data_IF_249432535515
#
_entry.id   IF_249432535515
#
_cell.length_a   1.000
_cell.length_b   1.000
_cell.length_c   1.000
_cell.angle_alpha   90.00
_cell.angle_beta   90.00
_cell.angle_gamma   90.00
#
_symmetry.space_group_name_H-M   'P 1'
#
loop_
_entity.id
_entity.type
_entity.pdbx_description
1 polymer ?
#
# COMPACT_ATOMS: atom_id res chain seq x y z
N UNK A 1 4.79 0.23 -10.12
CA UNK A 1 6.08 -0.12 -11.20
C UNK A 1 5.88 -0.69 -12.45
N UNK A 2 5.01 -2.00 -11.94
CA UNK A 2 5.07 -2.45 -13.52
C UNK A 2 3.99 -2.06 -14.48
N UNK A 3 2.69 -1.40 -14.22
CA UNK A 3 2.07 -0.33 -15.19
C UNK A 3 2.54 0.75 -15.66
N UNK A 4 3.45 1.29 -15.20
CA UNK A 4 4.75 2.53 -15.98
C UNK A 4 5.31 1.99 -17.01
N UNK A 5 6.19 0.61 -16.72
CA UNK A 5 7.04 0.08 -17.69
C UNK A 5 5.85 -0.52 -18.84
N UNK A 6 4.58 -1.30 -17.76
CA UNK A 6 3.98 -2.42 -19.28
C UNK A 6 2.99 -1.34 -20.22
N UNK A 7 2.99 0.72 -19.80
CA UNK A 7 2.60 1.63 -20.58
C UNK A 7 3.61 1.96 -21.59
N UNK A 8 4.55 2.38 -21.05
CA UNK A 8 5.96 3.00 -21.93
C UNK A 8 6.29 1.67 -22.90
N UNK A 9 6.30 0.36 -22.45
CA UNK A 9 6.32 -0.65 -23.64
C UNK A 9 5.25 -0.64 -24.67
N UNK A 10 4.03 -0.56 -23.95
CA UNK A 10 2.94 -0.61 -25.35
C UNK A 10 3.21 0.69 -25.62
N UNK A 11 2.81 1.97 -25.33
CA UNK A 11 3.39 3.44 -26.43
C UNK A 11 4.73 3.02 -27.30
N UNK A 12 5.70 2.06 -26.89
CA UNK A 12 6.98 2.29 -27.67
C UNK A 12 6.63 0.95 -28.82
N UNK A 13 5.97 0.37 -28.52
CA UNK A 13 6.05 -1.13 -29.36
C UNK A 13 4.32 -0.35 -30.50
N UNK A 14 3.75 0.12 -29.84
CA UNK A 14 2.37 0.83 -31.08
C UNK A 14 3.99 1.81 -31.99
N UNK A 15 4.37 2.93 -31.46
CA UNK A 15 5.52 4.09 -31.78
C UNK A 15 6.12 3.03 -33.19
N UNK A 16 6.44 1.36 -33.22
CA UNK A 16 7.34 1.32 -33.55
C UNK A 16 6.92 0.23 -34.61
N UNK A 17 5.58 0.00 -34.43
CA UNK A 17 4.43 -0.63 -35.54
C UNK A 17 3.94 0.41 -36.64
N UNK A 18 3.55 1.54 -35.78
CA UNK A 18 3.32 2.80 -36.76
C UNK A 18 4.55 3.41 -37.68
N UNK A 19 5.90 3.55 -37.43
CA UNK A 19 6.79 3.93 -37.81
C UNK A 19 7.23 2.87 -38.70
N UNK A 20 6.79 1.36 -38.98
CA UNK A 20 6.97 -0.15 -39.45
C UNK A 20 6.12 0.19 -40.95
N UNK A 21 4.78 0.34 -40.73
CA UNK A 21 3.90 0.40 -41.67
C UNK A 21 3.39 1.42 -42.49
N UNK A 22 3.66 3.04 -42.07
CA UNK A 22 3.66 4.30 -42.28
C UNK A 22 4.44 4.21 -43.50
N UNK A 23 5.89 3.67 -43.54
CA UNK A 23 6.60 3.73 -45.15
C UNK A 23 5.80 3.13 -46.19
N UNK A 24 4.87 1.47 -45.72
CA UNK A 24 4.52 0.98 -46.92
C UNK A 24 2.61 1.60 -46.90
N UNK A 25 2.04 2.65 -46.18
CA UNK A 25 0.99 3.27 -46.32
C UNK A 25 1.83 4.68 -47.56
N UNK A 26 2.71 5.09 -46.98
CA UNK A 26 3.02 6.10 -47.89
C UNK A 26 3.71 5.64 -49.36
N UNK A 27 4.16 4.45 -49.39
CA UNK A 27 4.73 4.21 -50.82
C UNK A 27 3.74 3.57 -51.98
N UNK A 28 2.29 3.69 -51.14
CA UNK A 28 0.99 2.60 -51.80
C UNK A 28 -0.29 3.84 -52.30
N UNK A 29 0.15 5.13 -52.17
CA UNK A 29 -0.76 6.09 -51.79
C UNK A 29 -1.46 6.41 -53.59
N UNK A 30 -1.01 5.65 -54.36
CA UNK A 30 -1.28 5.96 -56.13
C UNK A 30 -2.07 4.99 -56.41
N UNK A 31 -1.83 3.54 -55.54
CA UNK A 31 -2.95 2.40 -55.73
C UNK A 31 -3.91 2.05 -55.20
N UNK A 32 -5.06 2.49 -55.25
CA UNK A 32 -6.06 2.15 -54.59
C UNK A 32 -5.98 0.03 -53.95
N UNK A 33 -5.48 0.01 -53.00
CA UNK A 33 -5.56 -1.21 -53.19
C UNK A 33 -6.59 -1.64 -52.30
N UNK A 34 -7.19 -2.27 -52.12
CA UNK A 34 -8.47 -2.52 -50.73
C UNK A 34 -7.47 -3.50 -49.66
N UNK A 35 -6.29 -4.27 -49.39
CA UNK A 35 -4.96 -4.71 -48.66
C UNK A 35 -4.88 -3.39 -48.27
N UNK A 36 -4.44 -2.18 -48.18
CA UNK A 36 -4.48 -0.95 -47.68
C UNK A 36 -5.74 -0.62 -46.79
N UNK A 37 -6.85 -0.45 -46.94
CA UNK A 37 -8.15 -0.48 -46.48
C UNK A 37 -7.91 -1.59 -44.98
N UNK A 38 -8.29 -2.68 -45.49
CA UNK A 38 -7.95 -3.32 -44.23
C UNK A 38 -7.13 -3.47 -43.18
N UNK A 39 -5.54 -3.03 -43.88
CA UNK A 39 -4.27 -2.66 -43.01
C UNK A 39 -5.06 -1.62 -42.16
N UNK A 40 -5.16 -0.19 -42.49
CA UNK A 40 -6.08 0.86 -42.50
C UNK A 40 -6.85 0.90 -41.23
N UNK A 41 -8.14 0.27 -41.41
CA UNK A 41 -8.96 -0.33 -40.43
C UNK A 41 -8.73 -0.87 -39.69
N UNK A 42 -7.49 -2.18 -39.53
CA UNK A 42 -7.85 -3.05 -38.34
C UNK A 42 -6.36 -2.42 -37.62
N UNK A 43 -5.47 -1.22 -38.10
CA UNK A 43 -4.96 -0.67 -37.40
C UNK A 43 -5.52 0.75 -36.58
N UNK A 44 -6.37 1.53 -37.23
CA UNK A 44 -7.65 2.22 -36.82
C UNK A 44 -8.36 1.57 -35.38
N UNK A 45 -8.44 0.15 -35.64
CA UNK A 45 -9.27 -0.64 -34.56
C UNK A 45 -8.17 -0.78 -33.46
N UNK A 46 -7.27 -1.08 -33.58
CA UNK A 46 -6.16 -1.59 -32.78
C UNK A 46 -5.64 -0.04 -31.92
N UNK A 47 -5.89 1.45 -32.37
CA UNK A 47 -5.32 2.69 -31.93
C UNK A 47 -6.66 2.46 -31.22
N UNK A 48 -7.88 2.39 -31.32
CA UNK A 48 -8.48 2.61 -30.46
C UNK A 48 -8.77 1.81 -29.35
N UNK A 49 -8.40 0.46 -29.35
CA UNK A 49 -8.63 -0.60 -28.25
C UNK A 49 -7.15 0.28 -27.41
N UNK A 50 -5.92 0.54 -27.82
CA UNK A 50 -5.04 0.70 -26.82
C UNK A 50 -5.55 2.93 -26.29
N UNK A 51 -5.96 3.44 -26.96
CA UNK A 51 -6.78 4.88 -26.16
C UNK A 51 -7.55 4.13 -25.47
N UNK A 52 -8.94 3.56 -25.64
CA UNK A 52 -9.47 2.74 -24.64
C UNK A 52 -8.80 2.48 -23.19
N UNK A 53 -7.69 1.18 -23.45
CA UNK A 53 -6.88 1.00 -22.24
C UNK A 53 -6.23 1.84 -21.52
N UNK A 54 -5.45 2.92 -22.13
CA UNK A 54 -4.84 4.58 -21.37
C UNK A 54 -5.50 4.75 -20.78
N UNK A 55 -6.88 4.81 -21.22
CA UNK A 55 -8.27 5.60 -19.80
C UNK A 55 -8.55 4.21 -18.74
N UNK A 56 -8.49 3.58 -18.77
CA UNK A 56 -8.54 2.10 -17.62
C UNK A 56 -6.84 2.75 -16.86
N UNK A 57 -6.00 2.91 -17.44
CA UNK A 57 -4.51 3.09 -16.55
C UNK A 57 -4.67 3.91 -16.21
N UNK A 58 -5.27 5.27 -16.68
CA UNK A 58 -5.65 6.69 -15.89
C UNK A 58 -6.62 6.43 -14.70
N UNK A 59 -7.63 5.82 -15.17
CA UNK A 59 -8.67 4.87 -13.84
C UNK A 59 -8.15 4.31 -12.70
N UNK A 60 -7.17 3.29 -13.01
CA UNK A 60 -6.50 2.62 -12.01
C UNK A 60 -5.37 3.63 -11.08
N UNK A 61 -4.69 4.24 -11.65
CA UNK A 61 -3.95 5.40 -11.38
C UNK A 61 -4.89 6.45 -10.52
N UNK A 62 -5.73 6.88 -11.06
CA UNK A 62 -6.31 8.07 -9.96
C UNK A 62 -7.60 7.41 -9.06
N UNK A 63 -8.06 6.38 -9.15
CA UNK A 63 -9.46 5.69 -8.39
C UNK A 63 -8.63 4.83 -7.34
N UNK A 64 -7.46 3.97 -7.93
CA UNK A 64 -6.62 3.33 -6.79
C UNK A 64 -5.49 3.60 -6.43
N UNK A 65 -4.82 3.67 -6.98
CA UNK A 65 -2.95 3.52 -6.22
C UNK A 65 -2.96 5.43 -5.68
N UNK A 66 -3.60 6.55 -6.20
CA UNK A 66 -3.61 7.60 -5.46
C UNK A 66 -4.20 7.51 -4.10
N UNK A 67 -5.38 7.48 -4.05
CA UNK A 67 -6.29 6.94 -2.41
C UNK A 67 -5.70 5.94 -1.88
N UNK A 68 -4.99 4.34 -2.09
CA UNK A 68 -4.28 3.91 -1.30
C UNK A 68 -2.82 4.55 -1.28
N UNK A 69 -2.42 5.15 -1.46
CA UNK A 69 -1.18 5.62 -0.99
C UNK A 69 -0.88 6.69 -0.11
N UNK A 70 -2.54 7.77 -0.35
CA UNK A 70 -3.01 9.06 0.25
C UNK A 70 -3.21 8.42 2.11
N UNK A 71 -4.24 7.74 1.62
CA UNK A 71 -4.71 6.76 3.10
C UNK A 71 -3.40 5.71 3.70
N UNK A 72 -2.63 4.94 3.03
CA UNK A 72 -1.29 4.82 3.79
C UNK A 72 -0.79 5.92 4.61
N UNK A 73 -0.74 6.82 3.89
CA UNK A 73 0.45 7.96 4.30
C UNK A 73 -0.65 8.39 5.57
N UNK A 74 -1.43 8.81 5.62
CA UNK A 74 -2.51 8.85 7.03
C UNK A 74 -2.81 7.93 7.84
N UNK A 75 -2.57 7.07 7.73
CA UNK A 75 -2.52 5.87 9.00
C UNK A 75 -1.30 5.86 9.24
N UNK A 76 -0.18 6.31 8.57
CA UNK A 76 1.20 6.11 9.09
C UNK A 76 1.20 7.30 10.44
N UNK A 77 0.71 8.15 9.41
CA UNK A 77 0.65 9.89 10.61
C UNK A 77 0.06 9.40 12.02
N UNK A 78 -1.21 9.12 11.90
CA UNK A 78 -2.04 8.52 12.98
C UNK A 78 -1.46 7.50 14.13
N UNK A 79 -0.83 6.66 13.71
CA UNK A 79 -0.45 5.32 14.36
C UNK A 79 0.61 6.11 14.93
N UNK A 80 1.87 6.61 14.27
CA UNK A 80 2.79 7.21 15.14
C UNK A 80 2.64 8.65 16.15
N UNK A 81 1.32 9.46 16.11
CA UNK A 81 0.54 10.08 17.36
C UNK A 81 -0.05 9.40 18.25
N UNK A 82 -0.29 8.39 17.63
CA UNK A 82 -0.83 7.31 19.15
C UNK A 82 0.46 6.08 19.65
N UNK A 83 0.88 6.07 19.03
CA UNK A 83 2.52 5.33 19.60
C UNK A 83 3.20 6.47 20.69
N UNK A 84 3.08 7.73 20.02
CA UNK A 84 3.61 8.61 20.86
C UNK A 84 3.20 8.80 22.39
N UNK A 85 1.54 8.58 22.04
CA UNK A 85 1.15 8.93 23.29
C UNK A 85 0.62 7.43 24.21
N UNK A 86 1.01 6.82 23.89
CA UNK A 86 1.29 5.05 24.51
C UNK A 86 2.12 5.31 25.11
N UNK A 87 3.23 5.71 24.59
CA UNK A 87 4.69 5.63 25.36
C UNK A 87 4.93 6.57 26.46
N UNK A 88 4.19 8.08 26.23
CA UNK A 88 3.52 8.78 27.29
C UNK A 88 2.76 8.05 28.60
N UNK A 89 1.70 7.14 28.33
CA UNK A 89 1.01 6.37 29.58
C UNK A 89 2.28 5.74 30.11
N UNK A 90 2.49 4.93 29.38
CA UNK A 90 3.59 4.14 29.92
C UNK A 90 4.73 5.01 30.94
N UNK A 91 5.32 5.74 29.82
CA UNK A 91 6.03 6.47 30.80
C UNK A 91 5.73 7.09 32.24
N UNK A 92 4.38 7.73 32.06
CA UNK A 92 3.55 8.41 33.22
C UNK A 92 3.66 7.62 34.91
N UNK A 93 3.50 6.48 34.05
CA UNK A 93 2.92 4.58 34.94
C UNK A 93 4.29 4.47 35.82
N UNK A 94 5.24 4.37 34.60
CA UNK A 94 6.50 4.02 35.56
C UNK A 94 7.43 4.77 36.45
N UNK A 95 7.11 6.38 36.16
CA UNK A 95 7.31 7.15 36.84
C UNK A 95 7.05 7.34 38.03
N UNK A 96 5.52 7.63 38.29
CA UNK A 96 5.21 7.62 39.47
C UNK A 96 5.08 5.95 40.11
N UNK A 97 4.98 4.85 39.60
CA UNK A 97 5.68 3.51 40.10
C UNK A 97 7.16 3.20 40.46
N UNK A 98 8.25 4.41 40.31
CA UNK A 98 9.25 4.30 40.96
C UNK A 98 9.47 5.25 42.09
N UNK A 99 8.67 6.52 41.94
CA UNK A 99 8.54 7.22 43.53
C UNK A 99 7.58 6.54 44.34
N UNK A 100 6.85 6.18 44.54
CA UNK A 100 6.12 4.93 45.72
C UNK A 100 6.98 4.35 46.02
N UNK A 101 7.37 3.48 45.10
CA UNK A 101 8.55 2.17 45.46
C UNK A 101 9.87 2.67 46.05
N UNK A 102 10.29 3.90 45.62
CA UNK A 102 11.24 4.76 45.98
C UNK A 102 10.79 4.89 47.44
N UNK A 103 10.02 5.59 48.30
CA UNK A 103 9.70 6.48 49.24
C UNK A 103 9.09 5.20 50.17
N UNK A 104 8.56 4.08 49.73
CA UNK A 104 7.82 3.00 50.36
C UNK A 104 8.93 2.06 50.92
N UNK A 105 9.89 2.18 50.09
CA UNK A 105 11.67 1.80 50.78
C UNK A 105 12.47 2.82 51.98
N UNK A 106 12.30 4.07 52.13
CA UNK A 106 12.53 4.90 52.75
C UNK A 106 11.97 4.86 53.82
N UNK A 107 10.29 4.96 53.62
CA UNK A 107 9.53 4.53 55.14
C UNK A 107 10.36 3.15 55.95
N UNK A 108 9.68 1.84 54.76
CA UNK A 108 10.42 0.86 56.11
C UNK A 108 11.68 1.17 56.33
N UNK A 109 12.67 1.56 56.04
CA UNK A 109 13.76 1.45 56.38
C UNK A 109 13.92 2.38 57.76
N UNK A 110 13.25 3.55 57.88
CA UNK A 110 13.14 4.46 58.89
C UNK A 110 12.09 3.65 59.79
N UNK A 111 10.96 2.67 59.61
CA UNK A 111 10.37 1.97 60.61
C UNK A 111 11.35 1.13 61.11
N UNK A 112 12.02 0.04 60.43
CA UNK A 112 13.08 -0.36 60.87
C UNK A 112 13.84 0.24 61.74
N UNK A 113 14.29 1.38 61.79
CA UNK A 113 15.38 1.99 62.74
C UNK A 113 14.64 2.37 63.77
N UNK A 114 13.76 2.74 64.02
CA UNK A 114 12.55 3.07 64.58
C UNK A 114 12.14 2.37 65.83
N UNK A 115 12.24 1.10 65.13
CA UNK A 115 12.02 -0.52 66.05
C UNK A 115 13.35 -0.88 66.88
N UNK A 116 14.10 -1.00 65.78
CA UNK A 116 15.28 -0.77 67.06
C UNK A 116 15.77 0.04 67.95
N UNK A 117 15.67 1.41 67.83
CA UNK A 117 15.99 2.18 68.87
C UNK A 117 14.76 1.82 69.68
N UNK A 118 13.64 1.78 70.07
CA UNK A 118 12.58 1.50 70.69
C UNK A 118 12.96 0.11 71.68
N UNK A 119 13.59 -1.10 71.06
CA UNK A 119 13.55 -2.66 71.22
C UNK A 119 15.13 -2.25 72.28
N UNK A 120 15.97 -1.14 71.91
CA UNK A 120 16.93 -0.70 72.74
C UNK A 120 16.89 -0.09 74.47
N UNK A 121 15.69 0.70 73.73
CA UNK A 121 15.37 1.56 75.02
C UNK A 121 14.72 0.89 75.93
N UNK A 122 13.52 -0.53 75.68
CA UNK A 122 13.20 -1.42 76.37
C UNK A 122 14.05 -2.37 77.23
N UNK A 123 15.65 -2.46 76.34
CA UNK A 123 16.51 -3.63 77.10
C UNK A 123 17.44 -2.65 77.78
N UNK A 124 17.30 -1.07 78.34
CA UNK A 124 18.08 -0.32 79.16
C UNK A 124 17.53 -0.27 80.41
N UNK A 125 15.68 0.04 80.16
CA UNK A 125 15.12 0.45 81.23
C UNK A 125 15.38 -0.41 82.93
N UNK A 126 16.31 -1.69 82.35
CA UNK A 126 16.51 -2.64 83.66
C UNK A 126 18.06 -2.20 83.94
N UNK A 127 18.39 -1.60 83.68
CA UNK A 127 19.91 -1.40 84.00
C UNK A 127 20.09 0.27 84.25
N UNK A 128 20.29 1.24 83.95
CA UNK A 128 20.64 2.34 83.66
C UNK A 128 19.86 3.35 84.69
N UNK A 129 20.66 3.63 85.77
CA UNK A 129 20.62 4.95 86.63
C UNK A 129 21.88 5.57 86.78
N UNK A 130 22.32 6.53 85.85
CA UNK A 130 23.28 7.39 85.80
C UNK A 130 23.90 7.37 84.24
N UNK A 131 24.05 8.86 83.49
CA UNK A 131 24.59 9.55 83.17
C UNK A 131 24.10 10.31 81.80
N UNK A 132 24.92 11.50 81.56
CA UNK A 132 24.51 12.43 80.19
C UNK A 132 24.41 12.09 78.75
N UNK A 133 25.09 11.12 78.52
CA UNK A 133 24.70 9.81 77.92
C UNK A 133 22.96 9.88 77.57
N UNK A 134 21.83 10.10 78.25
CA UNK A 134 20.59 9.95 78.21
C UNK A 134 19.71 10.41 76.99
N UNK A 135 20.01 12.05 77.31
CA UNK A 135 19.80 13.05 76.57
C UNK A 135 20.20 13.25 75.39
N UNK A 136 21.53 12.60 74.99
CA UNK A 136 21.57 12.77 73.46
C UNK A 136 21.03 11.45 72.62
N UNK A 137 21.04 10.64 73.79
CA UNK A 137 19.90 9.26 72.88
C UNK A 137 18.59 9.30 73.00
N UNK A 138 18.02 10.35 73.73
CA UNK A 138 16.52 11.00 74.09
C UNK A 138 16.63 11.99 72.24
N UNK A 139 17.47 12.64 72.16
CA UNK A 139 17.15 13.68 71.35
C UNK A 139 17.57 12.60 69.98
N UNK A 140 18.00 11.55 69.81
CA UNK A 140 18.30 10.88 68.31
C UNK A 140 17.07 10.27 68.24
N UNK A 141 16.42 9.62 69.11
CA UNK A 141 15.41 9.04 69.37
C UNK A 141 14.21 9.24 69.12
N UNK A 142 14.08 10.83 69.38
CA UNK A 142 12.69 11.74 68.97
C UNK A 142 13.15 12.34 67.56
N UNK A 143 14.33 12.54 67.41
CA UNK A 143 14.96 12.35 65.30
C UNK A 143 14.33 11.14 64.56
N UNK A 144 14.79 10.05 65.13
CA UNK A 144 14.25 8.40 64.46
C UNK A 144 12.55 8.26 64.49
N UNK A 145 11.93 8.82 65.24
CA UNK A 145 10.51 8.65 65.14
C UNK A 145 9.83 9.54 64.30
N UNK A 146 10.47 11.41 64.07
CA UNK A 146 9.74 12.01 63.21
C UNK A 146 9.93 12.28 61.89
N UNK A 147 11.86 10.91 61.47
CA UNK A 147 12.06 10.95 60.36
C UNK A 147 11.19 10.01 60.00
N UNK A 148 10.80 8.87 60.77
CA UNK A 148 9.56 7.95 60.44
C UNK A 148 8.48 8.48 59.91
N UNK A 149 7.83 8.90 60.86
CA UNK A 149 6.48 9.98 60.56
C UNK A 149 6.36 10.45 59.21
N UNK A 150 7.35 11.49 59.02
CA UNK A 150 7.55 12.28 57.95
C UNK A 150 7.50 11.14 56.49
N UNK A 151 8.35 9.83 56.55
CA UNK A 151 8.49 9.20 55.82
C UNK A 151 7.31 8.13 55.28
N UNK A 152 6.52 8.21 56.31
CA UNK A 152 5.31 7.75 56.07
C UNK A 152 4.12 8.37 55.38
N UNK A 153 4.24 9.35 55.49
CA UNK A 153 3.35 11.11 55.19
C UNK A 153 3.44 10.67 53.53
N UNK A 154 4.70 10.96 53.34
CA UNK A 154 5.31 11.16 52.34
C UNK A 154 4.94 9.96 51.23
N UNK A 155 5.48 8.57 51.64
CA UNK A 155 4.78 7.04 51.22
C UNK A 155 3.20 7.08 51.19
N UNK A 156 2.69 7.56 51.60
CA UNK A 156 0.70 7.60 51.97
C UNK A 156 0.56 8.60 50.85
N UNK A 157 1.45 9.98 50.85
CA UNK A 157 1.20 10.60 49.09
C UNK A 157 1.56 10.31 48.59
N UNK A 158 2.28 9.50 47.70
CA UNK A 158 3.28 8.86 46.62
C UNK A 158 2.20 7.55 46.50
N UNK A 159 1.96 7.12 47.12
CA UNK A 159 1.25 5.87 47.00
C UNK A 159 -0.56 6.39 46.20
N UNK A 160 -1.08 7.56 46.83
CA UNK A 160 -2.39 8.43 46.13
C UNK A 160 -1.79 8.57 44.86
N UNK A 161 -1.01 9.35 44.42
CA UNK A 161 -0.29 9.92 43.83
C UNK A 161 -0.46 8.70 42.63
N UNK A 162 0.09 7.81 43.29
CA UNK A 162 0.57 6.77 42.20
C UNK A 162 -0.83 5.99 41.54
N UNK A 163 -1.73 5.99 42.67
CA UNK A 163 -3.38 5.89 42.37
C UNK A 163 -3.50 6.36 41.41
N UNK A 164 -4.07 7.65 41.41
CA UNK A 164 -4.20 8.74 40.94
C UNK A 164 -4.03 8.43 39.15
N UNK A 165 -2.53 8.49 39.27
CA UNK A 165 -1.93 8.21 37.79
C UNK A 165 -2.68 6.92 37.01
N UNK A 166 -2.55 6.10 37.97
CA UNK A 166 -2.78 4.54 37.27
C UNK A 166 -4.49 4.96 37.08
N UNK A 167 -5.42 5.29 37.63
CA UNK A 167 -6.79 5.71 37.46
C UNK A 167 -6.43 6.62 35.93
N UNK A 168 -5.94 7.68 35.72
CA UNK A 168 -6.17 8.75 34.63
C UNK A 168 -5.31 8.38 33.78
N UNK A 169 -4.88 7.62 33.82
CA UNK A 169 -3.65 6.45 32.45
C UNK A 169 -4.51 5.06 31.76
N UNK A 170 -5.22 4.38 32.87
CA UNK A 170 -6.09 3.76 32.04
C UNK A 170 -6.89 4.27 31.27
N UNK A 171 -8.11 5.24 32.04
CA UNK A 171 -8.83 5.98 31.14
C UNK A 171 -8.04 6.38 29.27
N UNK A 172 -7.20 6.87 29.85
CA UNK A 172 -6.41 7.16 27.90
C UNK A 172 -6.20 5.98 27.68
N UNK A 173 -6.02 5.26 28.05
CA UNK A 173 -5.34 3.87 27.28
C UNK A 173 -7.02 2.94 26.78
N UNK A 174 -7.71 3.00 27.70
CA UNK A 174 -8.83 2.54 26.94
C UNK A 174 -9.59 2.90 25.74
N UNK A 175 -9.52 4.64 25.83
CA UNK A 175 -9.61 6.25 24.79
C UNK A 175 -8.56 5.67 23.42
N UNK A 176 -7.41 5.22 23.92
CA UNK A 176 -6.45 4.49 22.82
C UNK A 176 -6.99 3.40 21.79
N UNK A 177 -7.26 2.32 22.73
CA UNK A 177 -8.01 1.15 22.12
C UNK A 177 -9.27 1.16 21.62
N UNK A 178 -10.29 2.46 21.29
CA UNK A 178 -10.89 2.51 20.66
C UNK A 178 -10.56 3.70 19.57
N UNK A 179 -9.77 4.36 19.83
CA UNK A 179 -9.43 4.84 18.45
C UNK A 179 -8.98 3.68 17.34
N UNK A 180 -7.70 2.60 17.75
CA UNK A 180 -7.49 1.59 17.26
C UNK A 180 -8.32 0.92 16.93
N UNK A 181 -9.31 0.27 17.39
CA UNK A 181 -10.55 -0.33 16.66
C UNK A 181 -11.71 0.19 15.74
N UNK A 182 -11.48 1.42 16.07
CA UNK A 182 -12.29 2.61 14.92
C UNK A 182 -11.53 2.42 13.32
N UNK A 183 -10.24 2.71 13.64
CA UNK A 183 -8.92 2.84 12.24
C UNK A 183 -8.97 1.69 11.54
N UNK A 184 -9.04 -0.11 12.80
CA UNK A 184 -9.82 -1.24 11.78
C UNK A 184 -10.53 -1.40 11.09
N UNK A 185 -11.12 -0.90 11.52
CA UNK A 185 -12.87 -0.88 10.86
C UNK A 185 -13.07 -0.24 9.60
N UNK A 186 -12.67 1.46 9.63
CA UNK A 186 -12.55 2.22 8.95
C UNK A 186 -11.12 1.79 7.81
N UNK A 187 -10.34 0.80 8.07
CA UNK A 187 -9.38 0.58 7.29
C UNK A 187 -9.84 -1.16 6.19
N UNK A 188 -10.58 -1.66 7.28
CA UNK A 188 -11.82 -2.78 6.15
C UNK A 188 -12.31 -2.03 5.43
N UNK A 189 -13.28 -1.09 5.55
CA UNK A 189 -13.74 -0.53 4.78
C UNK A 189 -13.21 0.51 3.74
N UNK A 190 -12.37 0.95 4.25
CA UNK A 190 -11.64 1.35 3.02
C UNK A 190 -10.91 0.31 1.92
N UNK A 191 -10.48 -0.54 2.05
CA UNK A 191 -9.96 -1.75 1.87
C UNK A 191 -10.83 -2.84 0.66
N UNK A 192 -12.12 -2.71 1.29
CA UNK A 192 -13.52 -3.21 0.69
C UNK A 192 -13.88 -2.39 -0.50
N UNK A 193 -14.11 -0.82 -0.09
CA UNK A 193 -14.31 -0.04 -0.96
C UNK A 193 -13.14 0.39 -2.78
N UNK A 194 -12.09 0.15 -2.36
CA UNK A 194 -10.75 -0.08 -3.24
C UNK A 194 -11.14 -1.38 -3.86
N UNK A 195 -11.27 -2.71 -3.23
CA UNK A 195 -11.40 -3.86 -4.02
C UNK A 195 -12.39 -3.75 -4.95
N UNK A 196 -13.96 -2.98 -4.55
CA UNK A 196 -15.06 -2.56 -5.17
C UNK A 196 -14.75 -2.22 -6.83
N UNK A 197 -14.10 -1.13 -6.53
CA UNK A 197 -13.14 -0.36 -7.64
C UNK A 197 -12.87 -1.18 -8.70
N UNK A 198 -11.78 -1.45 -8.24
CA UNK A 198 -11.00 -2.71 -9.10
C UNK A 198 -11.73 -3.50 -9.91
N UNK A 199 -12.41 -4.11 -9.07
CA UNK A 199 -13.57 -5.22 -9.85
C UNK A 199 -14.02 -4.32 -11.00
N UNK A 200 -14.99 -3.42 -11.00
CA UNK A 200 -15.62 -2.70 -12.12
C UNK A 200 -14.78 -2.30 -13.06
N UNK A 201 -12.93 -1.54 -12.46
CA UNK A 201 -12.08 -1.56 -13.80
C UNK A 201 -12.08 -2.61 -14.44
N UNK A 202 -11.86 -3.54 -14.10
CA UNK A 202 -11.45 -5.06 -14.14
C UNK A 202 -12.66 -5.39 -15.54
N UNK A 203 -13.84 -5.13 -15.23
CA UNK A 203 -14.90 -5.21 -15.78
C UNK A 203 -14.65 -4.54 -17.56
N UNK A 204 -14.86 -3.08 -17.13
CA UNK A 204 -14.47 -2.13 -17.82
C UNK A 204 -13.53 -2.66 -19.03
N UNK A 205 -12.58 -3.26 -18.58
CA UNK A 205 -11.47 -3.62 -19.38
C UNK A 205 -11.27 -4.85 -19.87
N UNK A 206 -12.15 -5.69 -19.28
CA UNK A 206 -12.88 -7.15 -20.02
C UNK A 206 -13.72 -6.65 -21.34
N UNK A 207 -14.51 -5.95 -21.06
CA UNK A 207 -15.53 -5.61 -22.28
C UNK A 207 -14.73 -4.38 -23.59
N UNK A 208 -13.67 -3.94 -22.92
CA UNK A 208 -13.04 -2.94 -23.99
C UNK A 208 -11.95 -4.14 -24.84
N UNK A 209 -11.40 -5.33 -24.49
CA UNK A 209 -10.86 -5.90 -25.06
C UNK A 209 -11.48 -7.30 -25.67
N UNK A 210 -13.33 -7.37 -25.14
CA UNK A 210 -13.77 -8.60 -25.86
C UNK A 210 -14.62 -7.92 -27.12
N UNK A 211 -14.57 -6.41 -27.21
CA UNK A 211 -15.04 -5.90 -28.41
C UNK A 211 -14.01 -5.28 -29.33
N UNK A 212 -12.65 -5.68 -29.27
CA UNK A 212 -11.68 -5.55 -30.00
C UNK A 212 -11.41 -6.78 -30.71
N UNK A 213 -11.28 -8.14 -30.09
CA UNK A 213 -12.02 -9.49 -30.52
C UNK A 213 -13.39 -9.46 -31.37
N UNK A 214 -13.69 -9.13 -30.81
CA UNK A 214 -14.75 -9.08 -32.07
C UNK A 214 -14.66 -8.01 -33.19
N UNK A 215 -14.59 -7.20 -33.15
CA UNK A 215 -14.00 -6.31 -34.58
C UNK A 215 -13.13 -6.74 -34.73
N UNK A 216 -11.77 -6.98 -34.74
CA UNK A 216 -10.68 -8.05 -35.44
C UNK A 216 -11.29 -9.14 -36.08
N UNK A 217 -12.47 -10.17 -35.43
CA UNK A 217 -13.13 -10.99 -35.74
C UNK A 217 -13.62 -11.08 -37.13
N UNK A 218 -14.59 -9.95 -37.11
CA UNK A 218 -14.90 -9.63 -38.81
C UNK A 218 -14.08 -9.33 -39.43
N UNK A 219 -13.10 -8.60 -39.04
CA UNK A 219 -12.05 -8.23 -39.90
C UNK A 219 -11.56 -9.70 -41.10
N UNK A 220 -10.84 -10.53 -40.14
CA UNK A 220 -10.56 -11.75 -40.25
C UNK A 220 -11.92 -12.75 -41.24
N UNK A 221 -12.96 -12.70 -40.80
CA UNK A 221 -13.89 -13.29 -41.90
C UNK A 221 -13.63 -13.71 -42.84
N UNK A 222 -14.09 -14.59 -43.56
CA UNK A 222 -13.33 -15.16 -44.64
C UNK A 222 -14.38 -14.58 -45.74
N UNK A 223 -15.30 -13.90 -45.44
CA UNK A 223 -16.30 -13.13 -46.19
C UNK A 223 -15.17 -11.87 -47.26
N UNK A 224 -14.60 -11.38 -46.01
CA UNK A 224 -14.39 -9.91 -46.18
C UNK A 224 -12.87 -10.47 -47.35
N UNK A 225 -11.81 -11.18 -46.37
CA UNK A 225 -10.61 -11.85 -47.12
C UNK A 225 -11.07 -12.21 -48.92
N UNK A 226 -12.21 -13.26 -49.11
CA UNK A 226 -12.96 -13.50 -50.59
C UNK A 226 -13.43 -12.45 -51.11
N UNK A 227 -13.93 -11.48 -50.73
CA UNK A 227 -13.64 -10.21 -51.62
C UNK A 227 -12.82 -9.08 -52.12
N UNK A 228 -11.86 -9.50 -51.22
CA UNK A 228 -10.87 -8.86 -51.53
C UNK A 228 -9.85 -9.35 -52.55
N UNK A 229 -9.60 -10.89 -52.43
CA UNK A 229 -9.21 -11.80 -53.57
C UNK A 229 -9.61 -11.88 -55.05
N UNK A 230 -11.05 -11.63 -54.68
CA UNK A 230 -11.99 -11.56 -55.76
C UNK A 230 -11.65 -10.01 -56.87
N UNK A 231 -11.74 -9.04 -56.15
CA UNK A 231 -11.53 -7.80 -56.55
C UNK A 231 -10.13 -7.95 -57.16
N UNK A 232 -9.11 -8.11 -56.13
CA UNK A 232 -7.52 -7.78 -57.15
C UNK A 232 -7.62 -8.75 -58.09
N UNK A 233 -8.32 -10.02 -58.31
CA UNK A 233 -8.29 -10.73 -59.48
C UNK A 233 -9.22 -10.06 -60.53
N UNK A 234 -10.30 -9.48 -60.18
CA UNK A 234 -10.98 -8.38 -61.42
C UNK A 234 -9.97 -7.44 -62.12
N UNK A 235 -9.25 -6.67 -60.54
CA UNK A 235 -8.23 -6.30 -61.17
C UNK A 235 -7.15 -6.34 -62.13
N UNK A 236 -6.66 -7.18 -61.62
CA UNK A 236 -5.36 -8.21 -62.54
C UNK A 236 -5.55 -8.61 -64.18
N UNK A 237 -7.06 -9.12 -64.02
CA UNK A 237 -7.91 -9.73 -65.50
C UNK A 237 -8.08 -8.53 -66.10
N UNK A 238 -8.31 -7.48 -65.36
CA UNK A 238 -8.57 -5.88 -66.35
C UNK A 238 -7.38 -5.11 -66.89
N UNK A 239 -5.80 -5.35 -66.19
CA UNK A 239 -4.75 -4.83 -66.57
C UNK A 239 -4.23 -6.10 -67.54
N UNK A 240 -3.79 -6.85 -67.95
CA UNK A 240 -3.91 -8.01 -68.48
C UNK A 240 -4.72 -7.94 -70.08
N UNK A 241 -5.73 -7.32 -70.35
CA UNK A 241 -6.74 -6.76 -71.35
C UNK A 241 -6.26 -5.71 -72.23
N UNK A 242 -5.58 -4.58 -71.19
CA UNK A 242 -5.33 -3.55 -71.22
C UNK A 242 -4.07 -3.21 -72.68
N UNK A 243 -3.18 -4.61 -72.32
CA UNK A 243 -1.77 -4.32 -73.28
C UNK A 243 -1.52 -5.09 -73.98
N UNK A 244 -1.75 -5.32 -75.42
CA UNK A 244 -1.60 -5.56 -77.05
C UNK A 244 -0.29 -6.33 -77.08
N UNK A 245 0.90 -5.76 -76.59
CA UNK A 245 1.68 -6.17 -76.62
C UNK A 245 2.15 -7.33 -75.84
N UNK A 246 1.75 -7.56 -74.64
CA UNK A 246 1.84 -8.79 -74.08
C UNK A 246 0.79 -10.19 -74.30
N UNK A 247 0.12 -10.63 -75.37
CA UNK A 247 -0.91 -11.05 -75.89
C UNK A 247 0.01 -12.35 -76.49
N UNK A 248 1.63 -12.31 -76.10
CA UNK A 248 2.27 -13.61 -76.91
C UNK A 248 3.01 -14.23 -75.96
N UNK A 249 3.14 -13.57 -75.01
CA UNK A 249 4.16 -14.24 -73.71
C UNK A 249 2.60 -15.10 -72.63
N UNK A 250 2.75 -16.78 -72.80
CA UNK A 250 2.19 -17.05 -71.91
C UNK A 250 2.55 -17.42 -70.80
N UNK A 251 2.62 -16.66 -69.98
CA UNK A 251 3.20 -16.38 -68.33
C UNK A 251 2.22 -17.77 -68.18
N UNK A 252 3.65 -19.25 -68.07
CA UNK A 252 2.84 -20.30 -66.65
C UNK A 252 2.96 -19.77 -65.70
N UNK A 253 1.70 -19.64 -65.15
CA UNK A 253 1.76 -19.44 -63.76
C UNK A 253 2.43 -20.88 -63.00
N UNK A 254 3.52 -20.85 -62.18
CA UNK A 254 4.16 -21.70 -61.11
C UNK A 254 3.48 -21.61 -60.20
N UNK A 255 2.43 -23.20 -60.79
CA UNK A 255 2.08 -23.28 -59.38
C UNK A 255 2.80 -23.77 -58.35
N UNK A 256 2.90 -23.06 -57.00
CA UNK A 256 4.27 -23.37 -56.13
C UNK A 256 3.11 -24.58 -55.32
N UNK A 257 3.42 -25.62 -55.30
CA UNK A 257 2.98 -26.46 -54.79
C UNK A 257 3.09 -26.03 -53.20
N UNK A 258 2.23 -26.71 -52.01
CA UNK A 258 2.87 -26.26 -50.47
C UNK A 258 4.04 -26.83 -49.95
N UNK A 259 4.54 -27.98 -50.72
CA UNK A 259 5.40 -28.63 -50.37
C UNK A 259 6.75 -28.36 -50.54
N UNK A 260 7.07 -27.48 -51.25
CA UNK A 260 8.09 -26.38 -51.34
C UNK A 260 8.95 -25.09 -50.62
N UNK A 261 7.82 -25.27 -49.68
CA UNK A 261 7.86 -24.20 -48.79
C UNK A 261 8.45 -24.45 -47.10
N UNK A 262 8.32 -25.60 -47.12
CA UNK A 262 8.58 -26.40 -45.73
C UNK A 262 9.82 -27.05 -45.32
N UNK A 263 10.70 -26.75 -46.39
CA UNK A 263 12.02 -28.00 -46.65
C UNK A 263 13.40 -26.84 -46.94
N UNK A 264 13.65 -26.37 -45.52
CA UNK A 264 14.98 -25.55 -45.03
C UNK A 264 15.21 -25.18 -43.78
N UNK A 265 16.37 -25.94 -43.65
CA UNK A 265 16.75 -26.88 -42.52
C UNK A 265 17.56 -25.51 -42.23
#
# INVERSE_FOLDING_TARGET
MFFKIFKANTEDSITKITNSIQPLIDNQTNQKNIFCNNIETTYSSYNNCVGKSSIIFTKVENDLIIPLTNYKDSLIQIYNENLTKFKGILFSISHSKSLYESSRMRYYQASLQSYMVTKRESSKDIFSGLTTSANKEKEMNSKTKSQEYINEKVYKYELIRHNTVLKEQNEQYYKLIEIIKQLEENRTMFVKSILDKYKDIMIDYNKIIQNYIEEYSQLISNEVCTQDIKKMKDEYDGLLVEDPEVKGQKVKFIQTNEENICGGT
#
